data_IF_561703894057
#
_entry.id   IF_561703894057
#
_cell.length_a   1.000
_cell.length_b   1.000
_cell.length_c   1.000
_cell.angle_alpha   90.00
_cell.angle_beta   90.00
_cell.angle_gamma   90.00
#
_symmetry.space_group_name_H-M   'P 1'
#
loop_
_entity.id
_entity.type
_entity.pdbx_description
1 polymer ?
#
# COMPACT_ATOMS: atom_id res chain seq x y z
N UNK A 1 18.21 3.73 7.49
CA UNK A 1 17.04 3.74 6.76
C UNK A 1 16.22 3.40 8.29
N UNK A 2 15.28 4.49 7.99
CA UNK A 2 14.23 4.45 9.15
C UNK A 2 12.82 4.70 8.84
N UNK A 3 11.43 4.58 9.64
CA UNK A 3 10.79 5.09 9.74
C UNK A 3 10.58 6.07 10.33
N UNK A 4 10.28 7.25 10.06
CA UNK A 4 9.70 8.09 11.01
C UNK A 4 8.50 8.62 11.91
N UNK A 5 8.33 8.57 13.08
CA UNK A 5 6.54 9.08 13.09
C UNK A 5 6.42 10.10 14.52
N UNK A 6 5.36 10.88 13.56
CA UNK A 6 5.31 12.29 14.15
C UNK A 6 3.48 12.38 14.63
N UNK A 7 3.41 12.28 16.19
CA UNK A 7 1.60 12.76 16.11
C UNK A 7 2.16 14.20 17.09
N UNK A 8 1.03 14.60 15.98
CA UNK A 8 0.47 16.17 16.18
C UNK A 8 -0.93 17.07 16.92
N UNK A 9 -0.78 17.44 17.55
CA UNK A 9 -2.26 17.48 18.71
C UNK A 9 -2.11 16.79 20.07
N UNK A 10 -3.44 16.84 20.26
CA UNK A 10 -3.24 16.40 21.98
C UNK A 10 -3.57 14.83 21.36
N UNK A 11 -2.58 14.10 22.50
CA UNK A 11 -2.14 12.88 22.46
C UNK A 11 -3.46 11.75 22.48
N UNK A 12 -4.88 12.06 23.48
CA UNK A 12 -5.53 11.78 23.58
C UNK A 12 -6.86 12.34 22.71
N UNK A 13 -6.73 13.31 21.94
CA UNK A 13 -7.68 13.38 21.06
C UNK A 13 -8.50 12.59 20.32
N UNK A 14 -9.76 12.83 20.32
CA UNK A 14 -10.93 11.93 20.07
C UNK A 14 -11.16 11.22 18.21
N UNK A 15 -10.56 12.39 17.51
CA UNK A 15 -10.15 11.99 16.20
C UNK A 15 -8.64 12.13 15.80
N UNK A 16 -8.17 11.20 14.99
CA UNK A 16 -7.17 10.87 14.47
C UNK A 16 -6.78 10.92 12.96
N UNK A 17 -6.85 11.71 12.48
CA UNK A 17 -6.18 12.07 11.08
C UNK A 17 -4.62 11.42 10.81
N UNK A 18 -4.59 9.73 10.02
CA UNK A 18 -3.14 9.29 9.87
C UNK A 18 -2.49 9.36 8.62
N UNK A 19 -1.48 10.29 8.35
CA UNK A 19 -1.21 10.63 6.92
C UNK A 19 0.32 9.20 6.56
N UNK A 20 0.08 8.69 5.81
CA UNK A 20 1.36 7.82 5.59
C UNK A 20 1.88 7.87 3.92
N UNK A 21 3.71 8.06 3.96
CA UNK A 21 3.76 7.98 2.86
C UNK A 21 5.07 7.23 2.87
N UNK A 22 5.15 6.84 1.36
CA UNK A 22 6.46 5.85 0.69
C UNK A 22 5.77 4.22 0.74
N UNK A 23 4.23 3.73 0.20
CA UNK A 23 3.86 2.59 0.59
C UNK A 23 4.53 1.88 -0.23
N UNK A 24 4.74 2.45 -1.56
CA UNK A 24 5.92 2.19 -2.57
C UNK A 24 6.29 2.88 -2.53
N UNK A 25 8.14 2.45 -2.72
CA UNK A 25 8.75 3.33 -2.58
C UNK A 25 9.38 4.44 -3.41
N UNK A 26 8.91 3.96 -4.88
CA UNK A 26 8.81 5.10 -6.32
C UNK A 26 7.97 6.71 -5.71
N UNK A 27 6.74 6.48 -4.60
CA UNK A 27 6.29 7.35 -4.63
C UNK A 27 6.71 7.84 -3.29
N UNK A 28 7.78 7.35 -2.54
CA UNK A 28 8.53 7.82 -1.63
C UNK A 28 8.47 9.65 -1.35
N UNK A 29 9.01 10.06 -2.35
CA UNK A 29 9.39 11.64 -2.57
C UNK A 29 8.72 12.32 -2.42
N UNK A 30 6.98 12.08 -3.70
CA UNK A 30 5.85 12.16 -3.80
C UNK A 30 5.00 12.67 -2.33
N UNK A 31 5.11 11.67 -1.64
CA UNK A 31 4.46 11.29 -0.23
C UNK A 31 5.33 11.97 0.92
N UNK A 32 6.55 12.14 0.80
CA UNK A 32 7.24 13.05 1.58
C UNK A 32 6.95 14.46 1.45
N UNK A 33 7.13 15.02 0.11
CA UNK A 33 6.50 16.25 -0.08
C UNK A 33 5.49 17.11 0.31
N UNK A 34 4.27 15.65 -0.10
CA UNK A 34 3.21 16.26 0.88
C UNK A 34 3.13 16.17 2.17
N UNK A 35 3.83 15.37 3.00
CA UNK A 35 3.88 15.58 4.41
C UNK A 35 4.28 16.93 4.89
N UNK A 36 5.59 17.25 4.24
CA UNK A 36 6.12 18.80 4.27
C UNK A 36 5.94 19.84 4.05
N UNK A 37 5.05 19.66 2.69
CA UNK A 37 4.23 20.59 2.57
C UNK A 37 2.93 21.21 3.60
N UNK A 38 2.45 19.97 3.99
CA UNK A 38 1.50 20.32 5.10
C UNK A 38 2.28 20.88 6.48
N UNK A 39 3.50 20.42 6.68
CA UNK A 39 4.44 20.70 8.40
C UNK A 39 4.27 22.18 8.02
N UNK A 40 4.97 22.90 6.51
CA UNK A 40 5.26 23.69 6.00
C UNK A 40 4.19 24.56 6.49
N UNK A 41 2.83 24.79 6.48
CA UNK A 41 1.77 25.73 6.63
C UNK A 41 1.50 25.85 8.13
N UNK A 42 1.85 26.57 9.23
CA UNK A 42 1.19 27.26 10.06
C UNK A 42 0.22 27.17 10.41
N UNK A 43 -1.24 27.68 9.90
CA UNK A 43 -1.79 27.24 10.27
C UNK A 43 -2.66 25.60 10.22
N UNK A 44 -2.35 24.86 9.94
CA UNK A 44 -2.16 23.26 9.75
C UNK A 44 -2.03 22.84 11.52
N UNK A 45 -1.04 24.02 12.13
CA UNK A 45 -0.68 23.40 13.16
C UNK A 45 -2.20 23.67 14.37
N UNK A 46 -2.38 24.97 13.92
CA UNK A 46 -3.76 25.18 14.91
C UNK A 46 -5.33 23.96 14.91
N UNK A 47 -4.61 22.67 15.17
CA UNK A 47 -5.88 21.54 15.00
C UNK A 47 -6.95 22.10 16.00
N UNK A 48 -7.91 21.56 15.53
CA UNK A 48 -9.51 21.79 16.52
C UNK A 48 -8.59 20.77 17.82
N UNK A 49 -9.13 20.88 18.91
CA UNK A 49 -8.99 20.31 20.36
C UNK A 49 -9.23 18.81 20.50
N UNK A 50 -10.60 18.15 19.39
CA UNK A 50 -10.50 16.91 19.50
C UNK A 50 -10.02 16.45 18.48
N UNK A 51 -9.07 16.72 18.21
CA UNK A 51 -8.02 16.02 16.41
C UNK A 51 -6.99 15.88 16.97
N UNK A 52 -6.35 15.16 16.40
CA UNK A 52 -4.90 14.66 16.33
C UNK A 52 -4.57 14.53 14.51
N UNK A 53 -3.07 14.85 14.33
CA UNK A 53 -2.53 13.73 13.10
C UNK A 53 -1.38 13.05 13.57
N UNK A 54 -1.77 11.94 13.06
CA UNK A 54 -0.01 11.15 12.83
C UNK A 54 0.33 11.06 11.81
N UNK A 55 1.84 11.58 11.22
CA UNK A 55 2.87 11.33 10.32
C UNK A 55 3.40 10.21 10.28
N UNK A 56 3.51 8.80 9.50
CA UNK A 56 4.45 7.96 9.36
C UNK A 56 5.12 8.44 8.03
N UNK A 57 6.33 8.40 8.22
CA UNK A 57 7.14 8.83 6.90
C UNK A 57 7.77 7.47 6.68
N UNK A 58 7.85 6.99 5.08
CA UNK A 58 8.35 6.49 4.45
C UNK A 58 8.04 5.11 5.06
N UNK A 59 6.89 4.23 5.41
CA UNK A 59 6.44 2.97 5.57
C UNK A 59 7.33 2.09 5.26
N UNK A 60 7.57 1.86 3.94
CA UNK A 60 8.78 1.15 2.79
C UNK A 60 9.93 2.03 2.80
N UNK A 61 10.77 2.21 3.64
CA UNK A 61 12.38 3.09 3.56
C UNK A 61 13.35 2.28 2.20
N UNK A 62 13.09 0.89 2.51
CA UNK A 62 13.82 0.01 1.66
C UNK A 62 13.15 0.58 0.38
N UNK A 63 12.35 0.74 -0.14
CA UNK A 63 11.83 0.81 -1.72
C UNK A 63 12.25 2.09 -1.80
N UNK A 64 11.98 3.14 -0.73
CA UNK A 64 12.03 4.38 -1.24
C UNK A 64 13.51 4.65 -1.77
N UNK A 65 14.84 4.24 -0.74
CA UNK A 65 15.84 4.84 -0.98
C UNK A 65 16.28 3.82 -2.30
N UNK A 66 16.08 2.60 -2.86
CA UNK A 66 16.39 1.89 -3.78
C UNK A 66 15.63 2.22 -5.23
N UNK A 67 14.19 3.23 -5.09
CA UNK A 67 13.42 3.25 -5.99
C UNK A 67 12.34 2.35 -6.74
N UNK A 68 12.26 1.27 -5.34
CA UNK A 68 11.49 -0.20 -6.12
C UNK A 68 9.96 0.01 -5.15
N UNK A 69 9.07 -0.92 -6.00
CA UNK A 69 7.78 -1.00 -5.63
C UNK A 69 7.63 -0.85 -4.08
N UNK A 70 8.23 -2.54 -4.04
CA UNK A 70 8.47 -3.29 -3.13
C UNK A 70 9.29 -2.98 -2.46
N UNK A 71 8.94 -4.10 -1.06
CA UNK A 71 10.35 -3.80 -0.08
C UNK A 71 11.62 -4.59 -0.58
N UNK A 72 12.63 -4.98 0.42
CA UNK A 72 13.57 -6.09 0.31
C UNK A 72 13.79 -7.41 -0.06
N UNK A 73 12.49 -7.65 0.42
CA UNK A 73 11.88 -9.46 0.16
C UNK A 73 10.81 -9.48 -1.33
N UNK A 74 10.71 -8.16 -2.21
CA UNK A 74 10.13 -8.57 -3.23
C UNK A 74 8.37 -8.37 -2.76
N UNK A 75 8.26 -7.68 -1.96
CA UNK A 75 6.28 -7.69 -1.17
C UNK A 75 5.78 -6.41 -1.36
N UNK A 76 4.99 -6.69 -1.93
CA UNK A 76 3.97 -5.46 -2.64
C UNK A 76 3.33 -5.25 -0.98
N UNK A 77 3.38 -4.10 -0.37
CA UNK A 77 2.85 -3.82 0.93
C UNK A 77 1.29 -3.94 0.94
N UNK A 78 0.61 -3.66 -0.10
CA UNK A 78 -0.34 -3.24 -0.69
C UNK A 78 -0.69 -4.68 -0.43
N UNK A 79 -0.33 -6.10 -0.19
CA UNK A 79 -0.77 -7.57 -0.65
C UNK A 79 -0.75 -8.30 0.58
N UNK A 80 0.33 -7.56 1.66
CA UNK A 80 1.08 -8.12 2.61
C UNK A 80 0.22 -7.38 4.38
N UNK A 81 -0.87 -6.68 4.22
CA UNK A 81 -1.47 -6.74 5.00
C UNK A 81 -3.15 -7.25 4.70
N UNK A 82 -3.24 -9.18 5.11
CA UNK A 82 -3.91 -9.70 5.20
C UNK A 82 -4.02 -10.19 6.27
N UNK A 83 -5.33 -11.44 6.27
CA UNK A 83 -5.39 -12.06 7.29
C UNK A 83 -4.29 -13.83 7.83
N UNK A 84 -3.07 -13.49 8.24
CA UNK A 84 -2.04 -14.07 8.11
C UNK A 84 -2.63 -15.91 9.06
N UNK A 85 -3.64 -15.58 9.68
CA UNK A 85 -4.02 -16.99 10.36
C UNK A 85 -5.49 -17.97 9.24
N UNK A 86 -5.27 -17.10 8.17
CA UNK A 86 -6.37 -18.09 7.10
C UNK A 86 -4.66 -18.07 5.86
N UNK A 87 -5.19 -19.14 5.11
CA UNK A 87 -4.78 -19.80 4.04
C UNK A 87 -4.50 -18.18 3.19
N UNK A 88 -3.65 -17.52 2.54
CA UNK A 88 -3.80 -16.61 1.22
C UNK A 88 -4.18 -17.25 0.03
N UNK A 89 -4.92 -15.78 -0.35
CA UNK A 89 -5.67 -16.11 -1.55
C UNK A 89 -4.44 -16.40 -2.87
N UNK A 90 -5.47 -17.71 -3.25
CA UNK A 90 -5.00 -18.04 -4.54
C UNK A 90 -5.23 -17.36 -5.80
N UNK A 91 -4.37 -16.77 -6.80
CA UNK A 91 -4.34 -16.08 -8.20
C UNK A 91 -4.30 -17.63 -9.03
N UNK A 92 -4.72 -18.34 -9.46
CA UNK A 92 -4.23 -19.64 -10.58
C UNK A 92 -4.04 -18.71 -12.03
N UNK A 93 -5.22 -17.71 -12.35
CA UNK A 93 -4.77 -16.84 -13.30
C UNK A 93 -3.37 -16.15 -13.92
N UNK A 94 -2.93 -15.87 -12.21
CA UNK A 94 -1.45 -15.07 -12.29
C UNK A 94 -0.52 -16.33 -12.79
N UNK A 95 -0.73 -17.45 -11.67
CA UNK A 95 0.30 -18.78 -11.79
C UNK A 95 0.32 -19.46 -13.55
N UNK A 96 -0.64 -19.05 -14.44
CA UNK A 96 -0.67 -19.38 -15.61
C UNK A 96 0.24 -18.39 -16.58
N UNK A 97 0.33 -17.49 -15.87
CA UNK A 97 0.99 -16.14 -16.41
C UNK A 97 2.19 -15.79 -16.08
N UNK A 98 2.62 -16.53 -14.79
CA UNK A 98 3.82 -16.41 -14.15
C UNK A 98 5.12 -16.36 -14.95
N UNK A 99 5.73 -17.60 -16.10
CA UNK A 99 6.89 -17.60 -16.70
C UNK A 99 6.71 -16.62 -18.09
N UNK A 100 5.69 -16.05 -18.65
CA UNK A 100 5.83 -14.54 -19.64
C UNK A 100 5.76 -13.65 -18.83
N UNK A 101 5.44 -13.61 -17.15
CA UNK A 101 5.68 -12.22 -16.64
C UNK A 101 7.09 -11.82 -15.94
N UNK A 102 7.91 -13.10 -15.67
CA UNK A 102 9.09 -12.86 -15.17
C UNK A 102 10.18 -14.11 -15.97
N UNK A 103 10.75 -13.55 -16.69
CA UNK A 103 11.90 -13.90 -17.41
C UNK A 103 12.82 -14.09 -17.13
N UNK A 104 14.11 -15.56 -16.84
CA UNK A 104 15.26 -15.67 -16.38
C UNK A 104 16.52 -14.07 -17.81
N UNK A 105 16.28 -13.93 -18.42
CA UNK A 105 17.45 -13.20 -19.55
C UNK A 105 15.92 -11.81 -20.16
N UNK A 106 16.07 -10.48 -20.10
CA UNK A 106 16.27 -9.59 -20.69
C UNK A 106 16.10 -9.72 -22.00
N UNK A 107 16.77 -10.09 -22.82
CA UNK A 107 17.11 -10.51 -24.37
C UNK A 107 17.02 -11.74 -25.08
N UNK A 108 16.88 -12.01 -26.02
CA UNK A 108 16.81 -13.55 -26.79
C UNK A 108 15.81 -14.16 -26.62
N UNK A 109 15.29 -15.61 -27.24
CA UNK A 109 14.51 -16.38 -27.74
C UNK A 109 13.56 -16.34 -26.55
N UNK A 110 14.05 -16.25 -25.03
CA UNK A 110 13.22 -16.64 -24.04
C UNK A 110 11.95 -15.41 -23.77
N UNK A 111 12.72 -14.41 -24.26
CA UNK A 111 11.93 -12.88 -23.25
C UNK A 111 11.10 -12.76 -25.08
N UNK A 112 11.46 -13.43 -26.25
CA UNK A 112 10.63 -13.18 -27.59
C UNK A 112 9.29 -14.07 -27.12
N UNK A 113 9.85 -15.38 -26.60
CA UNK A 113 8.35 -16.31 -26.59
C UNK A 113 8.03 -15.59 -25.36
N UNK A 114 8.48 -15.16 -24.04
CA UNK A 114 7.19 -14.75 -23.53
C UNK A 114 6.41 -13.33 -23.62
N UNK A 115 6.87 -13.12 -24.24
CA UNK A 115 6.00 -11.57 -25.01
C UNK A 115 4.94 -12.34 -26.21
N UNK A 116 5.51 -13.24 -26.58
CA UNK A 116 4.32 -13.92 -27.37
C UNK A 116 2.92 -13.95 -26.72
N UNK A 117 3.60 -15.11 -25.73
CA UNK A 117 2.57 -15.84 -24.79
C UNK A 117 1.40 -14.66 -24.29
N UNK A 118 1.91 -13.56 -23.50
CA UNK A 118 1.17 -12.56 -22.67
C UNK A 118 0.49 -11.87 -23.84
N UNK A 119 0.99 -11.63 -25.08
CA UNK A 119 0.37 -11.17 -26.18
C UNK A 119 -1.22 -11.74 -26.61
N UNK A 120 -0.56 -13.16 -26.58
CA UNK A 120 -1.99 -14.24 -26.49
C UNK A 120 -3.13 -14.50 -25.43
N UNK A 121 -2.72 -14.45 -24.68
CA UNK A 121 -3.60 -13.86 -23.07
C UNK A 121 -4.11 -12.57 -23.04
N UNK A 122 -3.32 -11.78 -23.78
CA UNK A 122 -3.97 -10.09 -24.15
C UNK A 122 -4.82 -10.23 -24.52
N UNK A 123 -4.88 -11.46 -26.28
CA UNK A 123 -6.24 -11.21 -26.88
C UNK A 123 -7.14 -11.94 -26.48
N UNK A 124 -7.11 -13.13 -26.01
CA UNK A 124 -7.91 -14.10 -25.46
C UNK A 124 -9.03 -13.36 -24.32
N UNK A 125 -8.36 -13.04 -23.38
CA UNK A 125 -8.70 -12.23 -22.17
C UNK A 125 -9.37 -10.74 -22.17
N UNK A 126 -8.42 -9.86 -23.10
CA UNK A 126 -8.14 -8.76 -23.02
C UNK A 126 -7.26 -7.51 -22.08
N UNK A 127 -6.88 -6.96 -22.57
CA UNK A 127 -5.81 -6.02 -21.77
C UNK A 127 -6.33 -5.70 -20.24
N UNK A 128 -7.79 -5.12 -20.22
CA UNK A 128 -8.07 -4.56 -18.89
C UNK A 128 -8.49 -6.13 -17.99
N UNK A 129 -8.67 -7.33 -18.35
CA UNK A 129 -9.11 -8.62 -17.61
C UNK A 129 -7.19 -9.26 -17.19
N UNK A 130 -6.08 -9.10 -18.14
CA UNK A 130 -4.79 -9.22 -17.86
C UNK A 130 -3.95 -8.65 -16.61
N UNK A 131 -4.73 -6.70 -16.82
CA UNK A 131 -3.94 -6.17 -15.83
C UNK A 131 -4.61 -6.43 -14.51
N UNK A 132 -5.85 -6.56 -14.80
CA UNK A 132 -6.39 -7.16 -12.89
C UNK A 132 -6.30 -8.10 -12.64
N UNK A 133 -6.22 -9.18 -13.45
CA UNK A 133 -5.86 -10.63 -12.93
C UNK A 133 -3.90 -10.09 -12.48
N UNK A 134 -2.75 -9.19 -12.69
CA UNK A 134 -1.67 -8.92 -12.40
C UNK A 134 -2.22 -8.17 -11.34
N UNK A 135 -2.47 -7.42 -11.17
CA UNK A 135 -2.89 -6.24 -10.17
C UNK A 135 -3.80 -6.85 -9.03
N UNK A 136 -4.64 -7.84 -9.30
CA UNK A 136 -4.82 -8.72 -7.90
C UNK A 136 -3.72 -8.86 -7.19
N UNK A 137 -2.74 -9.59 -7.27
CA UNK A 137 -1.49 -9.84 -6.42
C UNK A 137 -1.79 -11.45 -6.58
N UNK A 138 0.11 -11.73 -5.66
CA UNK A 138 0.09 -12.98 -5.52
C UNK A 138 0.36 -13.61 -4.18
N UNK A 139 0.79 -14.72 -3.99
CA UNK A 139 1.24 -15.73 -2.49
C UNK A 139 2.12 -16.62 -2.89
N UNK A 140 2.33 -17.01 -4.33
CA UNK A 140 2.85 -18.47 -4.68
C UNK A 140 4.34 -17.89 -5.27
N UNK A 141 4.97 -17.09 -5.61
CA UNK A 141 5.87 -17.22 -6.69
C UNK A 141 6.53 -14.99 -6.07
N UNK A 142 7.70 -15.73 -5.23
CA UNK A 142 8.17 -14.34 -4.51
C UNK A 142 9.32 -14.28 -5.49
N UNK A 143 9.56 -14.10 -6.07
CA UNK A 143 9.83 -13.49 -7.53
C UNK A 143 9.13 -12.63 -8.74
N UNK A 144 7.72 -12.59 -8.58
CA UNK A 144 6.61 -12.46 -9.36
C UNK A 144 6.13 -11.21 -8.84
N UNK A 145 5.82 -10.26 -9.87
CA UNK A 145 4.57 -9.30 -9.60
C UNK A 145 3.65 -9.18 -8.61
N UNK A 146 3.63 -8.73 -7.56
CA UNK A 146 2.78 -7.99 -6.96
C UNK A 146 2.80 -9.32 -5.51
N UNK A 147 3.93 -9.56 -5.21
CA UNK A 147 4.04 -10.68 -4.48
C UNK A 147 3.31 -9.92 -3.41
N UNK A 148 2.98 -10.57 -2.30
CA UNK A 148 2.10 -10.77 -1.32
C UNK A 148 2.63 -10.90 0.06
N UNK A 149 3.76 -11.76 0.04
CA UNK A 149 4.34 -12.25 1.10
C UNK A 149 4.40 -13.82 1.55
N UNK A 150 4.60 -14.22 2.33
CA UNK A 150 4.67 -15.12 3.30
C UNK A 150 3.69 -14.99 5.00
N UNK A 151 4.52 -13.88 5.56
CA UNK A 151 4.35 -13.33 6.61
C UNK A 151 4.56 -12.08 6.75
N UNK A 152 4.02 -11.57 7.71
CA UNK A 152 3.82 -9.85 7.85
C UNK A 152 5.27 -9.56 7.75
N UNK A 153 5.79 -8.65 6.58
CA UNK A 153 6.80 -7.68 6.80
C UNK A 153 7.13 -6.74 7.33
N UNK A 154 8.20 -6.19 7.83
CA UNK A 154 8.82 -5.75 8.83
C UNK A 154 7.74 -4.32 8.58
N UNK A 155 7.54 -3.50 7.86
CA UNK A 155 6.48 -2.12 7.02
C UNK A 155 5.38 -2.92 8.02
N UNK A 156 4.68 -3.90 7.28
CA UNK A 156 3.60 -4.68 8.31
C UNK A 156 3.73 -4.20 9.39
N UNK A 157 4.65 -5.22 10.13
CA UNK A 157 4.99 -5.14 12.02
C UNK A 157 5.05 -3.67 12.41
N UNK A 158 5.87 -2.89 12.36
CA UNK A 158 6.12 -1.70 12.22
C UNK A 158 4.81 -0.58 12.36
N UNK A 159 4.16 -0.59 11.27
CA UNK A 159 2.46 0.18 10.72
C UNK A 159 1.66 -0.53 12.00
N UNK A 160 1.51 -1.52 11.89
CA UNK A 160 0.69 -2.44 13.07
C UNK A 160 0.87 -1.93 14.56
N UNK A 161 2.18 -2.07 14.98
CA UNK A 161 2.46 -1.79 16.07
C UNK A 161 2.50 -0.27 16.27
N UNK A 162 2.30 0.92 15.50
CA UNK A 162 2.23 2.36 15.68
C UNK A 162 0.64 2.91 15.59
N UNK A 163 -0.02 1.45 14.98
CA UNK A 163 -1.24 2.06 15.24
C UNK A 163 -2.07 1.59 16.23
N UNK A 164 -1.77 0.03 16.58
CA UNK A 164 -1.72 -0.19 18.39
C UNK A 164 -2.03 0.65 18.91
N UNK A 165 -0.35 1.46 19.04
CA UNK A 165 -0.36 2.69 19.92
C UNK A 165 -0.69 3.73 20.05
N UNK A 166 -1.10 4.28 18.96
CA UNK A 166 -1.47 5.58 18.28
C UNK A 166 -3.29 5.68 17.42
N UNK A 167 -3.94 4.40 17.43
CA UNK A 167 -4.86 4.46 17.26
C UNK A 167 -5.75 4.31 17.77
N UNK A 168 -5.88 3.39 19.13
CA UNK A 168 -6.76 3.25 20.17
C UNK A 168 -7.77 4.63 20.81
N UNK A 169 -8.32 4.99 19.76
CA UNK A 169 -8.91 6.41 20.52
C UNK A 169 -10.85 6.70 20.40
N UNK A 170 -11.40 6.33 21.13
CA UNK A 170 -12.77 6.19 21.56
C UNK A 170 -13.51 7.30 20.29
N UNK A 171 -12.93 7.78 19.68
CA UNK A 171 -13.39 8.24 18.21
C UNK A 171 -13.26 8.08 16.81
N UNK A 172 -13.52 8.79 15.37
CA UNK A 172 -13.13 8.43 14.55
C UNK A 172 -11.88 8.57 13.86
N UNK A 173 -11.13 7.45 13.44
CA UNK A 173 -10.25 7.59 12.51
C UNK A 173 -9.84 7.37 11.21
N UNK A 174 -9.42 8.56 10.30
CA UNK A 174 -9.18 8.67 9.20
C UNK A 174 -7.81 8.47 8.77
N UNK A 175 -7.86 7.41 7.62
CA UNK A 175 -6.25 7.20 7.16
C UNK A 175 -5.99 7.98 5.91
N UNK A 176 -5.29 8.33 5.58
CA UNK A 176 -5.14 8.94 4.51
C UNK A 176 -3.21 8.48 4.19
N UNK A 177 -3.41 8.09 2.78
CA UNK A 177 -2.24 7.00 2.27
C UNK A 177 -1.58 7.90 1.03
N UNK A 178 -0.53 8.83 1.05
CA UNK A 178 -0.11 9.76 0.07
C UNK A 178 0.78 8.68 -1.20
N UNK A 179 -0.12 8.07 -2.46
CA UNK A 179 0.11 7.38 -2.72
C UNK A 179 0.22 8.07 -4.39
N UNK A 180 0.75 8.06 -5.18
CA UNK A 180 0.49 8.72 -6.77
C UNK A 180 -0.36 7.51 -7.57
N UNK A 181 -1.46 7.67 -7.44
CA UNK A 181 -2.43 7.02 -8.89
C UNK A 181 -2.86 8.19 -9.91
N UNK A 182 -3.21 7.55 -10.89
CA UNK A 182 -3.41 8.57 -12.26
C UNK A 182 -4.64 8.77 -12.29
N UNK A 183 -4.94 10.49 -12.93
CA UNK A 183 -6.13 10.62 -12.71
C UNK A 183 -7.02 10.15 -11.43
N UNK A 184 -8.75 10.46 -11.62
CA UNK A 184 -9.53 10.63 -10.69
C UNK A 184 -9.65 9.29 -9.97
N UNK A 185 -8.89 8.18 -10.05
CA UNK A 185 -8.79 7.43 -9.65
C UNK A 185 -8.26 7.19 -8.20
N UNK A 186 -7.22 8.18 -8.23
CA UNK A 186 -6.16 8.34 -6.97
C UNK A 186 -6.54 8.47 -5.64
N UNK A 187 -7.72 9.15 -5.46
CA UNK A 187 -8.70 9.16 -4.16
C UNK A 187 -9.39 7.84 -3.57
N UNK A 188 -9.93 7.41 -4.38
CA UNK A 188 -10.58 5.92 -4.52
C UNK A 188 -9.55 5.01 -4.25
N UNK A 189 -8.06 4.92 -4.56
CA UNK A 189 -7.26 3.72 -4.05
C UNK A 189 -6.73 4.76 -3.18
N UNK A 190 -6.44 5.53 -2.25
CA UNK A 190 -6.20 5.83 -1.12
C UNK A 190 -7.22 5.60 -0.27
N UNK A 191 -8.56 5.29 -0.50
CA UNK A 191 -9.80 4.97 0.70
C UNK A 191 -9.68 3.51 0.48
N UNK A 192 -9.39 3.12 -0.68
CA UNK A 192 -9.09 1.47 -0.13
C UNK A 192 -8.15 1.07 0.06
N UNK A 193 -7.00 1.69 0.43
CA UNK A 193 -5.86 1.19 1.30
C UNK A 193 -5.65 1.62 2.25
N UNK A 194 -6.70 2.62 2.88
CA UNK A 194 -6.89 3.21 3.87
C UNK A 194 -7.96 1.58 4.84
N UNK A 195 -8.95 1.37 4.24
CA UNK A 195 -9.64 0.35 5.00
C UNK A 195 -9.34 -1.05 4.66
N UNK A 196 -8.06 -1.04 4.10
CA UNK A 196 -7.77 -2.51 4.59
C UNK A 196 -6.48 -2.04 5.58
N UNK A 197 -5.87 -0.91 5.90
CA UNK A 197 -4.90 -1.15 7.29
C UNK A 197 -6.38 -1.00 8.41
N UNK A 198 -7.40 -0.41 7.89
CA UNK A 198 -8.19 -0.46 9.16
C UNK A 198 -9.14 -1.32 9.39
N UNK A 199 -9.21 -2.23 8.89
CA UNK A 199 -9.68 -3.81 8.93
C UNK A 199 -8.66 -4.60 10.04
N UNK A 200 -6.89 -4.34 9.78
CA UNK A 200 -6.04 -5.21 10.13
C UNK A 200 -6.16 -4.75 11.56
N UNK A 201 -6.47 -4.05 12.02
CA UNK A 201 -6.66 -3.56 13.44
C UNK A 201 -7.71 -4.76 14.47
N UNK A 202 -7.49 -5.05 15.44
CA UNK A 202 -8.57 -6.05 16.18
C UNK A 202 -9.38 -4.66 16.79
N UNK A 203 -10.90 -5.14 16.54
CA UNK A 203 -11.45 -4.24 16.84
C UNK A 203 -11.77 -2.70 16.27
N UNK A 204 -11.28 -2.71 15.08
CA UNK A 204 -11.16 -1.26 14.58
C UNK A 204 -12.50 -0.94 13.72
N UNK A 205 -13.26 0.18 14.09
CA UNK A 205 -14.52 0.41 13.41
C UNK A 205 -14.34 0.30 12.10
N UNK A 206 -15.92 -1.04 11.58
CA UNK A 206 -16.23 -0.98 9.73
C UNK A 206 -16.29 0.63 9.68
N UNK A 207 -15.65 0.96 8.62
CA UNK A 207 -15.07 2.30 8.22
C UNK A 207 -16.27 2.64 6.68
N UNK A 208 -17.50 3.29 7.57
CA UNK A 208 -18.09 3.16 5.58
C UNK A 208 -17.75 4.43 5.19
N UNK A 209 -17.09 4.00 4.47
CA UNK A 209 -16.85 4.99 3.06
C UNK A 209 -17.29 6.38 2.81
N UNK A 210 -16.81 7.67 3.36
CA UNK A 210 -16.92 8.63 3.29
C UNK A 210 -18.01 9.01 1.92
N UNK A 211 -19.04 9.66 2.21
CA UNK A 211 -19.90 9.86 0.94
C UNK A 211 -19.23 10.34 -0.27
N UNK A 212 -17.96 11.07 -0.17
CA UNK A 212 -16.96 11.28 -1.46
C UNK A 212 -16.22 10.34 -1.91
N UNK A 213 -16.45 8.75 -0.96
CA UNK A 213 -15.74 7.65 -1.96
C UNK A 213 -16.80 7.20 -2.94
N UNK A 214 -17.80 7.23 -3.17
CA UNK A 214 -18.82 6.53 -3.48
C UNK A 214 -18.92 6.99 -5.05
#
# INVERSE_FOLDING_TARGET
IATDVALIGQADAPKLMVMISGTHGVEGAYGSACQTAWLGQKANWALPEDTAVLMIHLINPWGTAWSRRVNEDNVDLNRNFIDWTAKPPENRAYAEMHSALVVPAWDGPERIAADEALAESTKAKGQTAVSLIIEAGQYAFADGLFYGGDAPVWSNRVLTAVLEEFGKRPGKSLCLTCTRAPGPTAIRHCCRSAQWIMRALPGGPRCSAPRWCR
#
